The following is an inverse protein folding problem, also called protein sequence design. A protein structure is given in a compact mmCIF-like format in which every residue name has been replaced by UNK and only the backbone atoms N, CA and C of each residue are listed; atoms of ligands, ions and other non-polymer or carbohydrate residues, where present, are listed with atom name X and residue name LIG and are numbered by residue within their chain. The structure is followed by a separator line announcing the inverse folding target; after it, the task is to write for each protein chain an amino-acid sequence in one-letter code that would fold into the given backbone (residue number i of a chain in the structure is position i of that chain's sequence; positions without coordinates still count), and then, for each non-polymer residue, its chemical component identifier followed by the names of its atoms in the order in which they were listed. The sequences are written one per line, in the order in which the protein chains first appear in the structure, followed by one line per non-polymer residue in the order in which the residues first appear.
data_IF_759939634392
#
_entry.id   IF_759939634392
#
_cell.length_a   1.000
_cell.length_b   1.000
_cell.length_c   1.000
_cell.angle_alpha   90.00
_cell.angle_beta   90.00
_cell.angle_gamma   90.00
#
_symmetry.space_group_name_H-M   'P 1'
#
loop_
_entity.id
_entity.type
_entity.pdbx_description
1 polymer ?
#
# COMPACT_ATOMS: atom_id res chain seq x y z
N UNK A 1 1.25 -10.09 -7.59
CA UNK A 1 1.37 -9.85 -5.99
C UNK A 1 0.40 -9.37 -5.35
N UNK A 2 0.11 -9.68 -3.95
CA UNK A 2 -1.12 -9.54 -2.73
C UNK A 2 -0.16 -9.22 -1.56
N UNK A 3 -0.58 -8.30 -1.17
CA UNK A 3 0.03 -7.55 0.11
C UNK A 3 -1.07 -7.56 1.32
N UNK A 4 -1.17 -7.87 2.29
CA UNK A 4 -2.09 -7.31 3.37
C UNK A 4 -1.41 -7.02 4.31
N UNK A 5 -2.01 -5.53 4.80
CA UNK A 5 -1.37 -4.61 6.28
C UNK A 5 -3.40 -5.02 6.85
N UNK A 6 -2.57 -5.42 8.26
CA UNK A 6 -3.56 -5.59 9.23
C UNK A 6 -2.81 -4.99 10.38
N UNK A 7 -2.38 -4.25 10.48
CA UNK A 7 -1.65 -3.21 11.50
C UNK A 7 -2.99 -2.39 11.44
N UNK A 8 -3.35 -1.48 13.06
CA UNK A 8 -3.80 -0.51 13.48
C UNK A 8 -3.82 0.67 13.18
N UNK A 9 -2.16 0.91 13.00
CA UNK A 9 -1.43 1.99 13.48
C UNK A 9 -0.52 2.70 11.85
N UNK A 10 -1.33 2.26 10.25
CA UNK A 10 -0.34 2.94 9.32
C UNK A 10 -0.42 3.93 9.35
N UNK A 11 1.02 4.34 8.95
CA UNK A 11 1.45 5.23 9.07
C UNK A 11 2.16 5.76 7.44
N UNK A 12 2.12 6.48 7.15
CA UNK A 12 3.12 7.29 5.49
C UNK A 12 4.11 6.02 5.35
N UNK A 13 5.13 6.52 6.09
CA UNK A 13 6.15 5.70 5.90
C UNK A 13 5.73 4.29 5.93
N UNK A 14 5.32 3.57 6.75
CA UNK A 14 4.83 2.20 5.93
C UNK A 14 4.13 2.21 4.49
N UNK A 15 3.60 2.76 3.97
CA UNK A 15 3.05 3.14 2.84
C UNK A 15 3.99 3.15 1.73
N UNK A 16 4.97 4.40 2.08
CA UNK A 16 6.09 4.36 1.22
C UNK A 16 6.93 3.37 1.05
N UNK A 17 7.21 2.75 2.15
CA UNK A 17 8.55 1.33 2.12
C UNK A 17 7.32 0.26 1.08
N UNK A 18 5.94 0.52 1.25
CA UNK A 18 5.44 -0.44 0.49
C UNK A 18 5.19 -0.80 -1.11
N UNK A 19 5.42 1.28 -1.29
CA UNK A 19 5.51 1.54 -2.80
C UNK A 19 6.35 1.25 -3.45
N UNK A 20 8.06 1.49 -2.35
CA UNK A 20 9.35 1.21 -2.87
C UNK A 20 9.48 -0.71 -3.06
N UNK A 21 8.80 -1.34 -2.15
CA UNK A 21 8.60 -2.64 -2.40
C UNK A 21 8.26 -3.29 -4.11
N UNK A 22 7.32 -2.65 -4.50
CA UNK A 22 7.10 -2.39 -6.18
C UNK A 22 8.37 -2.61 -6.76
N UNK A 23 8.83 -1.62 -6.54
CA UNK A 23 9.84 -1.43 -7.56
C UNK A 23 11.06 -2.40 -7.72
N UNK A 24 11.66 -2.91 -6.55
CA UNK A 24 11.80 -3.96 -6.05
C UNK A 24 11.87 -5.44 -6.61
N UNK A 25 10.32 -5.78 -6.47
CA UNK A 25 9.83 -6.93 -6.93
C UNK A 25 9.69 -7.18 -8.54
N UNK A 26 9.34 -5.58 -8.96
CA UNK A 26 9.53 -5.51 -10.67
C UNK A 26 11.21 -5.97 -11.34
N UNK A 27 11.71 -5.24 -10.69
CA UNK A 27 13.50 -5.20 -10.74
C UNK A 27 13.67 -6.76 -10.95
N UNK A 28 13.71 -7.22 -9.83
CA UNK A 28 14.46 -9.13 -9.18
C UNK A 28 13.31 -9.67 -9.53
N UNK A 29 12.10 -9.74 -10.22
CA UNK A 29 11.10 -11.10 -10.36
C UNK A 29 10.11 -10.83 -11.90
N UNK A 30 10.73 -9.45 -12.06
CA UNK A 30 9.47 -9.20 -13.49
C UNK A 30 7.66 -9.11 -13.10
N UNK A 31 7.89 -8.52 -11.33
CA UNK A 31 6.39 -8.56 -10.83
C UNK A 31 6.02 -7.19 -10.93
N UNK A 32 4.97 -7.01 -12.12
CA UNK A 32 4.15 -5.89 -12.57
C UNK A 32 3.33 -5.41 -11.99
N UNK A 33 2.02 -6.11 -11.53
CA UNK A 33 0.91 -6.28 -10.75
C UNK A 33 1.43 -6.61 -9.56
N UNK A 34 0.64 -5.03 -8.67
CA UNK A 34 0.73 -5.56 -6.86
C UNK A 34 -0.55 -4.99 -6.69
N UNK A 35 -1.17 -5.54 -5.30
CA UNK A 35 -2.75 -4.92 -4.78
C UNK A 35 -2.35 -5.10 -3.57
N UNK A 36 -2.28 -4.03 -2.89
CA UNK A 36 -2.12 -3.89 -1.02
C UNK A 36 -3.84 -3.89 -0.34
N UNK A 37 -4.02 -4.51 0.36
CA UNK A 37 -5.34 -4.68 1.10
C UNK A 37 -5.15 -3.83 2.51
N UNK A 38 -5.74 -2.87 2.97
CA UNK A 38 -5.87 -2.58 4.51
C UNK A 38 -7.31 -2.90 5.02
N UNK A 39 -7.01 -2.95 6.27
CA UNK A 39 -8.14 -3.36 7.42
C UNK A 39 -9.02 -2.04 7.25
N UNK A 40 -10.08 -1.14 7.14
CA UNK A 40 -10.97 -0.14 7.23
C UNK A 40 -10.46 0.41 8.32
N UNK A 41 -9.90 -0.18 9.75
CA UNK A 41 -9.24 0.67 11.31
C UNK A 41 -7.83 0.52 10.85
N UNK A 42 -7.62 0.61 9.66
CA UNK A 42 -5.92 0.74 9.55
C UNK A 42 -5.36 1.75 9.99
N UNK A 43 -5.73 2.97 8.93
CA UNK A 43 -5.25 4.13 9.26
C UNK A 43 -5.57 5.06 10.33
N UNK A 44 -5.15 5.55 10.77
CA UNK A 44 -4.84 6.57 11.99
C UNK A 44 -5.69 7.61 11.69
N UNK A 45 -6.11 8.05 10.56
CA UNK A 45 -6.83 8.97 10.66
C UNK A 45 -7.40 9.06 9.29
N UNK A 46 -8.42 9.92 8.53
CA UNK A 46 -8.77 10.44 7.39
C UNK A 46 -7.80 10.34 6.66
N UNK A 47 -6.47 11.47 6.71
CA UNK A 47 -5.73 12.50 6.19
C UNK A 47 -4.27 11.39 5.55
N UNK A 48 -4.01 10.72 6.61
CA UNK A 48 -3.27 9.49 6.39
C UNK A 48 -3.74 8.73 5.39
N UNK A 49 -4.76 8.20 5.74
CA UNK A 49 -5.73 7.61 4.36
C UNK A 49 -5.80 7.83 3.09
N UNK A 50 -5.74 9.49 3.01
CA UNK A 50 -6.15 10.12 1.63
C UNK A 50 -4.92 9.71 0.78
N UNK A 51 -3.62 10.31 1.87
CA UNK A 51 -2.48 10.62 1.78
C UNK A 51 -1.72 9.18 0.75
N UNK A 52 -2.28 7.66 1.76
CA UNK A 52 -1.68 6.57 1.22
C UNK A 52 -1.90 5.80 -0.28
N UNK A 53 -3.48 6.42 -0.13
CA UNK A 53 -3.70 6.37 -1.63
C UNK A 53 -3.46 6.49 -2.41
N UNK A 54 -2.91 7.85 -2.49
CA UNK A 54 -2.17 9.05 -3.58
C UNK A 54 -0.77 8.31 -3.86
N UNK A 55 -0.03 8.08 -2.72
CA UNK A 55 1.31 7.37 -3.01
C UNK A 55 0.96 6.54 -3.51
N UNK A 56 0.65 5.13 -3.22
CA UNK A 56 -0.03 3.90 -4.08
C UNK A 56 -0.23 3.82 -5.54
N UNK A 57 -1.29 5.26 -5.70
CA UNK A 57 -1.71 5.33 -7.05
C UNK A 57 0.11 6.04 -8.18
N UNK A 58 0.37 6.40 -7.34
CA UNK A 58 1.73 6.92 -8.07
C UNK A 58 2.66 6.08 -8.30
N UNK A 59 2.63 4.63 -7.31
CA UNK A 59 3.51 3.42 -8.21
C UNK A 59 2.64 2.57 -9.06
N UNK A 60 1.58 2.62 -9.43
CA UNK A 60 0.44 2.17 -9.99
C UNK A 60 -0.06 0.54 -9.15
N UNK A 61 -0.26 0.62 -8.05
CA UNK A 61 -0.46 0.11 -6.93
C UNK A 61 -1.72 0.53 -7.15
N UNK A 62 -2.85 -1.00 -7.48
CA UNK A 62 -4.27 -0.94 -7.03
C UNK A 62 -4.36 -1.68 -5.17
N UNK A 63 -5.07 -0.30 -4.84
CA UNK A 63 -6.02 -0.53 -3.53
C UNK A 63 -7.07 -1.26 -3.17
N UNK A 64 -6.95 -2.04 -2.79
CA UNK A 64 -8.44 -3.06 -2.05
C UNK A 64 -8.86 -2.43 -0.66
N UNK A 65 -9.37 -2.05 -0.62
CA UNK A 65 -10.23 -1.38 0.96
C UNK A 65 -11.29 -2.38 1.08
N UNK A 66 -11.11 -3.56 1.99
CA UNK A 66 -12.62 -3.89 2.71
C UNK A 66 -12.29 -5.49 3.21
N UNK A 67 -12.17 -4.79 5.03
CA UNK A 67 -12.82 -6.31 6.31
C UNK A 67 -13.31 -5.52 7.23
#
# INVERSE_FOLDING_TARGET
MLVVCLDDNIDIDTVEKIAQLKKQFVEDYGLDSMRVVFKDSSFKDAVVKTNALYILKQFEIDEVVSI
#
